data_IF_578208852072
#
_entry.id   IF_578208852072
#
_cell.length_a   1.000
_cell.length_b   1.000
_cell.length_c   1.000
_cell.angle_alpha   90.00
_cell.angle_beta   90.00
_cell.angle_gamma   90.00
#
_symmetry.space_group_name_H-M   'P 1'
#
loop_
_entity.id
_entity.type
_entity.pdbx_description
1 polymer ?
#
# COMPACT_ATOMS: atom_id res chain seq x y z
N UNK A 1 7.90 0.44 -9.29
CA UNK A 1 8.20 -0.19 -9.76
C UNK A 1 7.49 -1.69 -9.07
N UNK A 2 6.85 -2.00 -10.13
CA UNK A 2 5.73 -3.12 -9.51
C UNK A 2 5.90 -4.53 -10.15
N UNK A 3 6.38 -5.55 -9.15
CA UNK A 3 7.03 -7.11 -9.43
C UNK A 3 5.34 -7.61 -9.47
N UNK A 4 5.05 -8.47 -10.77
CA UNK A 4 4.11 -9.28 -10.14
C UNK A 4 4.50 -10.50 -10.42
N UNK A 5 4.18 -11.28 -9.70
CA UNK A 5 4.28 -12.59 -9.08
C UNK A 5 3.08 -13.08 -8.83
N UNK A 6 3.25 -14.31 -9.11
CA UNK A 6 1.88 -15.53 -8.90
C UNK A 6 0.67 -15.71 -10.19
N UNK A 7 -0.62 -15.95 -9.57
CA UNK A 7 -1.58 -16.35 -10.47
C UNK A 7 -2.29 -15.29 -11.11
N UNK A 8 -2.82 -15.09 -11.91
CA UNK A 8 -4.14 -13.81 -11.99
C UNK A 8 -4.84 -13.22 -11.27
N UNK A 9 -5.20 -14.07 -10.98
CA UNK A 9 -6.45 -14.27 -9.55
C UNK A 9 -5.93 -13.65 -8.28
N UNK A 10 -4.92 -13.65 -8.53
CA UNK A 10 -4.40 -13.68 -6.72
C UNK A 10 -3.09 -12.56 -6.76
N UNK A 11 -3.63 -11.40 -7.24
CA UNK A 11 -2.57 -10.12 -7.39
C UNK A 11 -3.02 -9.41 -5.78
N UNK A 12 -1.57 -9.40 -4.91
CA UNK A 12 -1.42 -8.47 -4.58
C UNK A 12 -0.62 -6.81 -4.32
N UNK A 13 -1.12 -6.00 -4.11
CA UNK A 13 -0.10 -4.49 -4.28
C UNK A 13 -0.16 -4.24 -3.11
N UNK A 14 1.27 -3.65 -2.67
CA UNK A 14 1.42 -3.34 -1.42
C UNK A 14 2.34 -1.70 -1.60
N UNK A 15 1.72 -0.72 -0.91
CA UNK A 15 1.81 0.44 -1.14
C UNK A 15 2.33 0.87 0.28
N UNK A 16 3.17 1.96 0.32
CA UNK A 16 3.91 2.78 1.40
C UNK A 16 4.20 3.79 0.91
N UNK A 17 3.49 4.49 2.35
CA UNK A 17 3.53 6.21 2.35
C UNK A 17 5.02 6.58 3.04
N UNK A 18 5.59 7.51 2.37
CA UNK A 18 6.64 8.40 2.99
C UNK A 18 6.45 9.33 3.29
N UNK A 19 6.80 10.07 4.64
CA UNK A 19 6.36 11.10 4.72
C UNK A 19 8.21 11.57 5.47
N UNK A 20 9.01 12.62 5.13
CA UNK A 20 10.54 12.87 5.56
C UNK A 20 11.42 11.75 5.60
N UNK A 21 11.09 10.72 4.15
CA UNK A 21 11.86 9.65 4.49
C UNK A 21 11.62 8.44 4.96
N UNK A 22 10.39 8.86 6.01
CA UNK A 22 9.94 7.61 6.93
C UNK A 22 8.93 7.00 6.61
N UNK A 23 8.51 6.10 6.85
CA UNK A 23 7.38 5.22 6.37
C UNK A 23 6.72 5.48 7.30
N UNK A 24 5.17 6.50 6.36
CA UNK A 24 4.59 6.77 7.45
C UNK A 24 3.01 6.00 8.02
N UNK A 25 3.17 5.00 7.08
CA UNK A 25 1.93 3.96 6.84
C UNK A 25 1.91 3.11 5.45
N UNK A 26 1.14 2.06 5.28
CA UNK A 26 1.35 1.21 4.58
C UNK A 26 0.49 -0.15 4.40
N UNK A 27 0.34 -0.45 2.93
CA UNK A 27 -1.53 -0.79 3.05
C UNK A 27 -1.19 -1.97 2.03
N UNK A 28 -1.76 -3.36 1.86
CA UNK A 28 -2.04 -4.12 0.88
C UNK A 28 -2.75 -4.07 0.42
N UNK A 29 -3.48 -4.24 -0.85
CA UNK A 29 -4.95 -4.80 -1.82
C UNK A 29 -4.97 -5.63 -3.27
N UNK A 30 -6.07 -6.00 -3.23
CA UNK A 30 -5.83 -6.64 -4.19
C UNK A 30 -5.77 -6.01 -5.57
N UNK A 31 -5.99 -4.54 -6.03
CA UNK A 31 -6.04 -3.60 -6.46
C UNK A 31 -5.28 -1.91 -6.17
N UNK A 32 -4.20 -1.50 -6.87
CA UNK A 32 -3.62 -0.38 -6.45
C UNK A 32 -4.66 0.59 -5.93
N UNK A 33 -5.23 1.01 -6.23
CA UNK A 33 -6.52 1.88 -5.86
C UNK A 33 -6.77 1.40 -4.53
N UNK A 34 -7.14 0.29 -4.07
CA UNK A 34 -7.14 -0.72 -2.28
C UNK A 34 -5.72 -0.32 -1.65
N UNK A 35 -5.00 -1.27 -2.36
CA UNK A 35 -3.68 -0.87 -1.81
C UNK A 35 -3.19 0.62 -1.01
N UNK A 36 -3.31 1.74 -2.11
CA UNK A 36 -3.22 2.82 -1.94
C UNK A 36 -4.20 3.63 -0.73
N UNK A 37 -5.26 3.33 -0.77
CA UNK A 37 -6.62 3.46 0.00
C UNK A 37 -5.74 2.92 1.89
N UNK A 38 -5.93 1.87 1.50
CA UNK A 38 -5.27 1.07 3.25
C UNK A 38 -4.13 1.59 3.47
N UNK A 39 -3.19 2.30 2.57
CA UNK A 39 -1.70 3.19 3.12
C UNK A 39 -1.96 4.29 3.71
N UNK A 40 -3.20 4.59 3.47
CA UNK A 40 -3.57 6.09 3.35
C UNK A 40 -4.75 6.10 4.84
N UNK A 41 -5.33 5.15 4.84
CA UNK A 41 -5.74 5.02 6.35
C UNK A 41 -4.99 4.58 7.29
N UNK A 42 -4.11 3.49 7.14
CA UNK A 42 -3.08 3.38 7.85
C UNK A 42 -2.11 4.43 8.59
N UNK A 43 -1.78 5.38 7.33
CA UNK A 43 -1.09 6.86 7.86
C UNK A 43 -1.75 7.84 8.25
N UNK A 44 -2.69 7.66 8.54
CA UNK A 44 -4.04 8.84 9.44
C UNK A 44 -4.60 8.05 10.47
N UNK A 45 -4.18 6.69 10.49
CA UNK A 45 -4.37 6.28 11.73
C UNK A 45 -3.43 6.46 12.49
N UNK A 46 -2.13 6.57 12.47
CA UNK A 46 -0.63 7.14 13.14
C UNK A 46 -0.62 8.50 13.63
N UNK A 47 -1.52 9.09 12.85
CA UNK A 47 -1.56 11.04 13.40
C UNK A 47 -0.98 11.91 12.08
N UNK A 48 -0.22 10.95 11.12
CA UNK A 48 0.12 11.65 9.75
C UNK A 48 -0.94 13.10 9.52
#
# INVERSE_FOLDING_TARGET
MVAESGPDHNKVFTIEVLINGRTAGSGTGQSKAKAEQAAAEDALSKGV
#
